data_IF_169449449629
#
_entry.id   IF_169449449629
#
_cell.length_a   1.000
_cell.length_b   1.000
_cell.length_c   1.000
_cell.angle_alpha   90.00
_cell.angle_beta   90.00
_cell.angle_gamma   90.00
#
_symmetry.space_group_name_H-M   'P 1'
#
loop_
_entity.id
_entity.type
_entity.pdbx_description
1 polymer ?
#
# COMPACT_ATOMS: atom_id res chain seq x y z
N UNK A 1 -42.59 9.82 15.36
CA UNK A 1 -42.04 8.73 14.65
C UNK A 1 -41.65 8.46 16.29
N UNK A 2 -41.81 6.62 16.50
CA UNK A 2 -41.37 6.33 18.01
C UNK A 2 -40.32 6.14 18.17
N UNK A 3 -39.51 5.64 19.07
CA UNK A 3 -38.42 4.73 18.94
C UNK A 3 -38.02 3.46 18.36
N UNK A 4 -36.77 3.07 18.08
CA UNK A 4 -36.66 2.07 16.87
C UNK A 4 -37.10 0.68 17.79
N UNK A 5 -38.50 0.18 17.48
CA UNK A 5 -38.61 -1.21 18.02
C UNK A 5 -37.55 -2.34 18.25
N UNK A 6 -36.55 -2.44 17.43
CA UNK A 6 -35.70 -3.24 17.73
C UNK A 6 -34.07 -2.67 17.32
N UNK A 7 -33.40 -2.89 18.64
CA UNK A 7 -31.68 -2.47 18.08
C UNK A 7 -31.07 -3.09 16.99
N UNK A 8 -30.33 -2.78 16.49
CA UNK A 8 -29.72 -2.84 15.04
C UNK A 8 -28.19 -1.83 15.10
N UNK A 9 -26.92 -3.26 14.79
CA UNK A 9 -25.68 -1.59 14.34
C UNK A 9 -26.22 -1.17 13.46
N UNK A 10 -25.80 0.09 13.14
CA UNK A 10 -25.59 1.47 11.38
C UNK A 10 -25.11 0.01 10.51
N UNK A 11 -25.49 0.05 9.58
CA UNK A 11 -25.28 -0.23 8.01
C UNK A 11 -24.30 0.44 7.34
N UNK A 12 -23.09 -0.19 7.52
CA UNK A 12 -21.76 0.25 7.07
C UNK A 12 -21.13 1.66 7.74
N UNK A 13 -19.81 1.43 7.65
CA UNK A 13 -19.17 2.85 8.92
C UNK A 13 -19.20 4.31 8.20
N UNK A 14 -19.32 5.19 8.86
CA UNK A 14 -19.27 6.86 8.21
C UNK A 14 -17.70 7.19 8.35
N UNK A 15 -16.97 6.80 9.13
CA UNK A 15 -15.77 7.06 8.80
C UNK A 15 -14.94 6.86 7.39
N UNK A 16 -15.35 6.23 6.63
CA UNK A 16 -15.51 6.14 5.02
C UNK A 16 -15.87 6.92 3.98
N UNK A 17 -17.11 8.04 4.57
CA UNK A 17 -17.74 8.94 4.02
C UNK A 17 -16.76 10.32 3.64
N UNK A 18 -17.13 10.86 2.94
CA UNK A 18 -17.80 10.28 1.43
C UNK A 18 -17.22 9.50 0.51
N UNK A 19 -17.79 8.44 0.12
CA UNK A 19 -17.58 7.34 -0.58
C UNK A 19 -17.15 7.30 -2.23
N UNK A 20 -16.17 7.94 -2.57
CA UNK A 20 -16.12 8.66 -4.04
C UNK A 20 -15.17 7.59 -4.58
N UNK A 21 -15.03 7.88 -5.71
CA UNK A 21 -13.70 7.43 -6.71
C UNK A 21 -12.19 8.41 -6.60
N UNK A 22 -11.22 7.42 -6.46
CA UNK A 22 -9.90 7.65 -5.86
C UNK A 22 -9.57 8.72 -7.47
N UNK A 23 -8.98 9.89 -6.87
CA UNK A 23 -8.44 10.94 -8.13
C UNK A 23 -7.64 10.14 -8.89
N UNK A 24 -6.64 9.66 -8.56
CA UNK A 24 -5.40 8.86 -8.94
C UNK A 24 -5.39 6.92 -8.98
N UNK A 25 -4.80 6.91 -9.86
CA UNK A 25 -4.47 4.86 -9.72
C UNK A 25 -3.65 4.64 -8.82
N UNK A 26 -2.98 5.46 -8.16
CA UNK A 26 -1.84 5.03 -7.08
C UNK A 26 -2.39 6.19 -5.47
N UNK A 27 -1.65 4.81 -4.53
CA UNK A 27 -2.26 4.97 -3.31
C UNK A 27 -1.24 6.09 -2.43
N UNK A 28 -2.17 7.42 -1.80
CA UNK A 28 -0.99 8.29 -1.16
C UNK A 28 -0.93 7.71 0.15
N UNK A 29 0.57 7.87 0.96
CA UNK A 29 0.55 7.49 2.02
C UNK A 29 1.00 8.75 2.45
N UNK A 30 0.11 8.47 4.18
CA UNK A 30 -0.65 10.02 4.45
C UNK A 30 0.35 10.36 5.99
N UNK A 31 1.32 9.41 6.55
CA UNK A 31 1.70 9.11 7.62
C UNK A 31 2.94 8.33 7.46
N UNK A 32 4.00 8.41 8.12
CA UNK A 32 5.26 7.72 8.23
C UNK A 32 5.26 6.86 9.60
N UNK A 33 6.06 6.03 10.16
CA UNK A 33 6.23 5.53 11.39
C UNK A 33 7.90 6.31 11.66
N UNK A 34 7.89 6.60 12.60
CA UNK A 34 9.00 7.58 13.01
C UNK A 34 9.97 6.45 13.96
N UNK A 35 11.11 6.44 13.29
CA UNK A 35 12.01 5.36 13.95
C UNK A 35 12.81 6.28 15.07
N UNK A 36 13.86 5.53 16.16
CA UNK A 36 14.44 6.23 17.06
C UNK A 36 16.07 6.43 16.36
N UNK A 37 16.12 7.71 16.86
CA UNK A 37 17.65 8.58 16.35
C UNK A 37 18.68 7.50 16.18
N UNK A 38 18.55 6.31 17.52
CA UNK A 38 19.57 5.47 17.78
C UNK A 38 19.15 4.62 16.27
N UNK A 39 19.11 4.32 15.68
CA UNK A 39 18.77 3.45 14.41
C UNK A 39 19.32 3.82 13.19
N UNK A 40 20.22 2.91 13.06
CA UNK A 40 20.57 3.68 11.14
C UNK A 40 19.25 4.46 10.23
N UNK A 41 19.98 5.12 9.64
CA UNK A 41 18.68 5.42 8.78
C UNK A 41 18.39 4.44 7.72
N UNK A 42 17.17 3.99 7.34
CA UNK A 42 16.66 3.17 6.34
C UNK A 42 15.30 4.23 5.75
N UNK A 43 15.03 3.90 4.37
CA UNK A 43 13.97 4.19 3.77
C UNK A 43 12.30 3.18 4.41
N UNK A 44 11.26 3.91 4.35
CA UNK A 44 10.24 3.00 4.70
C UNK A 44 9.39 2.31 3.93
N UNK A 45 9.58 2.30 2.73
CA UNK A 45 8.47 2.17 1.63
C UNK A 45 9.27 1.64 0.74
N UNK A 46 8.50 0.72 0.18
CA UNK A 46 8.85 -0.26 -1.43
C UNK A 46 7.22 -0.34 -2.28
N UNK A 47 7.40 -0.72 -3.31
CA UNK A 47 6.16 -0.91 -3.85
C UNK A 47 6.23 -2.11 -4.92
N UNK A 48 5.13 -2.98 -5.16
CA UNK A 48 4.96 -4.30 -6.04
C UNK A 48 3.63 -4.19 -6.53
N UNK A 49 3.36 -4.58 -7.67
CA UNK A 49 2.26 -5.00 -8.77
C UNK A 49 1.57 -6.15 -8.61
N UNK A 50 0.23 -6.71 -8.09
CA UNK A 50 -0.38 -7.51 -7.62
C UNK A 50 -0.27 -8.57 -8.82
N UNK A 51 0.37 -9.65 -8.59
CA UNK A 51 0.06 -10.80 -9.59
C UNK A 51 -1.14 -11.90 -9.69
N UNK A 52 -1.75 -12.50 -7.99
CA UNK A 52 -2.35 -13.38 -7.66
C UNK A 52 -2.23 -13.51 -6.76
N UNK A 53 -2.86 -14.80 -6.17
CA UNK A 53 -3.08 -15.34 -4.69
C UNK A 53 -2.94 -16.78 -4.73
N UNK A 54 -2.47 -16.67 -4.02
CA UNK A 54 -2.01 -19.02 -3.67
C UNK A 54 -2.50 -18.88 -2.26
N UNK A 55 -1.98 -20.43 -1.93
CA UNK A 55 -2.41 -20.89 -0.36
C UNK A 55 -0.85 -20.99 -0.29
N UNK A 56 -0.75 -21.31 1.05
CA UNK A 56 0.71 -21.18 2.05
C UNK A 56 0.14 -22.18 3.29
N UNK A 57 1.26 -23.36 3.40
CA UNK A 57 1.37 -23.69 4.12
C UNK A 57 2.70 -23.58 5.52
N UNK A 58 2.35 -23.67 6.31
CA UNK A 58 2.90 -22.79 7.14
C UNK A 58 3.10 -23.64 8.52
N UNK A 59 4.11 -23.33 9.53
CA UNK A 59 4.02 -23.80 11.25
C UNK A 59 3.02 -22.32 11.62
N UNK A 60 2.15 -22.23 12.75
CA UNK A 60 1.91 -20.86 13.37
C UNK A 60 2.71 -20.97 14.52
N UNK A 61 3.23 -20.01 14.66
CA UNK A 61 4.36 -19.60 15.61
C UNK A 61 3.94 -18.53 16.27
N UNK A 62 3.01 -18.48 16.66
CA UNK A 62 2.02 -17.63 17.51
C UNK A 62 2.19 -18.54 19.01
N UNK A 63 2.56 -18.02 20.58
CA UNK A 63 2.42 -18.41 21.22
C UNK A 63 1.33 -18.85 21.77
N UNK A 64 1.33 -19.80 22.75
CA UNK A 64 0.22 -19.56 23.77
C UNK A 64 -1.31 -19.95 22.98
N UNK A 65 -1.41 -19.85 21.35
CA UNK A 65 -2.45 -20.36 20.76
C UNK A 65 -2.80 -22.06 20.62
N UNK A 66 -3.71 -22.46 20.50
CA UNK A 66 -4.30 -24.12 20.44
C UNK A 66 -3.62 -24.57 19.39
N UNK A 67 -3.11 -23.44 18.10
CA UNK A 67 -2.72 -24.36 16.47
C UNK A 67 -0.98 -24.15 16.21
N UNK A 68 -0.35 -23.67 18.22
CA UNK A 68 0.87 -22.80 18.15
C UNK A 68 1.48 -24.71 17.86
N UNK A 69 2.60 -24.43 17.25
CA UNK A 69 4.10 -25.52 16.57
C UNK A 69 3.12 -26.30 15.33
N UNK A 70 1.54 -26.15 15.28
CA UNK A 70 0.72 -26.90 14.09
C UNK A 70 0.67 -26.31 12.61
N UNK A 71 0.78 -27.30 11.78
CA UNK A 71 0.12 -26.64 10.58
C UNK A 71 -0.75 -26.22 10.63
N UNK A 72 -0.70 -24.90 9.78
CA UNK A 72 -1.72 -23.68 9.30
C UNK A 72 -1.75 -23.28 7.67
N UNK A 73 -2.67 -23.59 6.89
CA UNK A 73 -2.84 -23.01 6.10
C UNK A 73 -3.57 -21.59 5.80
N UNK A 74 -3.07 -21.12 5.49
CA UNK A 74 -3.02 -19.39 5.10
C UNK A 74 -3.28 -19.14 3.53
N UNK A 75 -3.97 -17.81 3.31
CA UNK A 75 -4.40 -17.33 1.76
C UNK A 75 -3.06 -16.31 1.79
N UNK A 76 -2.05 -16.45 0.42
CA UNK A 76 -1.34 -15.44 0.09
C UNK A 76 -1.67 -14.15 -1.10
N UNK A 77 -1.40 -13.24 -0.44
CA UNK A 77 -1.13 -12.67 -2.45
C UNK A 77 0.21 -12.30 -2.84
N UNK A 78 0.59 -13.09 -4.10
CA UNK A 78 1.83 -12.72 -4.70
C UNK A 78 1.65 -11.65 -5.29
N UNK A 79 2.78 -10.86 -4.74
CA UNK A 79 3.66 -9.44 -5.43
C UNK A 79 4.33 -9.25 -6.46
N UNK A 80 4.74 -9.25 -7.31
CA UNK A 80 6.40 -8.30 -7.88
C UNK A 80 6.53 -7.60 -7.46
N UNK A 81 7.88 -7.48 -6.91
CA UNK A 81 8.64 -6.58 -6.28
C UNK A 81 10.18 -5.67 -7.46
N UNK A 82 10.11 -5.25 -8.65
CA UNK A 82 10.95 -4.80 -9.12
C UNK A 82 11.70 -4.08 -8.61
N UNK A 83 13.24 -3.55 -8.75
CA UNK A 83 13.74 -3.08 -7.78
C UNK A 83 13.56 -1.28 -7.81
N UNK A 84 13.47 -0.90 -7.14
CA UNK A 84 12.81 0.81 -6.89
C UNK A 84 14.66 1.71 -7.19
N UNK A 85 13.91 2.87 -8.04
CA UNK A 85 15.45 3.53 -8.34
C UNK A 85 14.82 4.77 -7.34
N UNK A 86 16.06 5.01 -6.88
CA UNK A 86 16.00 6.56 -5.85
C UNK A 86 16.33 7.35 -7.41
N UNK A 87 15.70 8.21 -7.59
CA UNK A 87 15.23 9.28 -8.45
C UNK A 87 15.67 10.57 -7.84
N UNK A 88 15.77 10.78 -6.51
CA UNK A 88 15.85 12.43 -5.62
C UNK A 88 15.48 12.17 -4.59
N UNK A 89 16.12 13.61 -3.34
CA UNK A 89 15.72 13.76 -1.77
C UNK A 89 15.08 14.72 -2.24
N UNK A 90 13.96 14.79 -1.40
CA UNK A 90 12.95 16.23 -0.77
C UNK A 90 13.03 16.25 0.73
N UNK A 91 13.54 17.46 0.80
CA UNK A 91 13.36 17.92 2.03
C UNK A 91 12.51 18.76 2.65
N UNK A 92 11.56 18.64 3.84
CA UNK A 92 10.13 19.36 4.61
C UNK A 92 10.89 20.24 5.82
N UNK A 93 10.58 21.74 5.60
CA UNK A 93 10.60 22.59 6.44
C UNK A 93 9.65 21.98 7.18
N UNK A 94 9.21 22.49 9.03
CA UNK A 94 8.00 22.00 9.19
C UNK A 94 7.98 23.40 10.01
N UNK A 95 6.46 24.47 9.28
CA UNK A 95 6.18 25.50 10.06
C UNK A 95 4.42 25.67 10.96
N UNK A 96 3.93 26.58 11.04
CA UNK A 96 3.07 26.34 12.10
C UNK A 96 2.13 26.05 11.38
N UNK A 97 2.05 26.14 9.82
CA UNK A 97 0.48 25.94 8.76
C UNK A 97 1.46 24.45 8.49
N UNK A 98 2.80 23.76 8.06
CA UNK A 98 2.37 22.76 8.31
C UNK A 98 3.81 22.25 7.61
N UNK A 99 4.08 20.87 6.99
CA UNK A 99 5.28 20.68 6.03
C UNK A 99 5.28 21.54 5.03
N UNK A 100 6.37 22.10 4.40
CA UNK A 100 7.11 22.88 3.20
C UNK A 100 8.51 21.90 2.37
N UNK A 101 7.66 21.83 1.29
CA UNK A 101 9.34 20.92 0.42
C UNK A 101 10.28 22.40 0.24
N UNK A 102 11.35 22.66 0.86
CA UNK A 102 12.57 23.58 0.98
C UNK A 102 13.20 23.17 -0.63
N UNK A 103 13.56 21.87 -0.56
CA UNK A 103 14.17 20.79 -1.68
C UNK A 103 14.27 20.07 -2.49
N UNK A 104 14.62 19.55 -3.62
CA UNK A 104 14.46 18.56 -4.36
C UNK A 104 15.78 18.91 -5.19
N UNK A 105 15.98 17.57 -4.92
CA UNK A 105 17.78 17.12 -5.09
C UNK A 105 17.27 15.76 -6.32
N UNK A 106 17.78 15.64 -7.82
CA UNK A 106 17.64 14.92 -8.34
C UNK A 106 19.14 14.01 -8.61
N UNK A 107 19.25 12.48 -9.17
CA UNK A 107 20.22 12.14 -9.72
C UNK A 107 20.21 12.57 -10.98
N UNK A 108 21.93 12.89 -11.79
CA UNK A 108 22.41 13.05 -12.67
C UNK A 108 22.14 11.70 -14.02
N UNK A 109 22.82 10.96 -13.67
CA UNK A 109 22.55 9.69 -14.08
C UNK A 109 21.37 8.92 -13.90
N UNK A 110 20.51 8.91 -14.77
CA UNK A 110 18.77 8.71 -14.61
C UNK A 110 18.64 7.58 -16.01
N UNK A 111 18.62 6.33 -15.77
CA UNK A 111 17.96 5.56 -16.58
C UNK A 111 17.08 6.00 -17.69
N UNK A 112 17.55 5.77 -19.12
CA UNK A 112 16.98 6.31 -20.47
C UNK A 112 15.78 5.95 -20.36
N UNK A 113 14.96 4.86 -19.88
CA UNK A 113 13.73 4.28 -19.73
C UNK A 113 13.17 5.19 -18.56
N UNK A 114 13.29 5.67 -17.73
CA UNK A 114 12.50 6.61 -16.54
C UNK A 114 12.67 7.82 -16.98
N UNK A 115 14.11 8.64 -17.61
CA UNK A 115 14.27 9.77 -18.07
C UNK A 115 13.41 10.53 -19.47
N UNK A 116 12.81 9.28 -19.98
CA UNK A 116 12.24 9.58 -21.32
C UNK A 116 10.56 10.18 -20.98
N UNK A 117 10.05 9.12 -19.98
CA UNK A 117 8.65 9.30 -19.93
C UNK A 117 8.40 10.40 -18.23
N UNK A 118 9.70 11.20 -17.54
CA UNK A 118 9.63 12.29 -17.04
C UNK A 118 10.37 13.54 -17.41
N UNK A 119 10.01 14.73 -17.11
CA UNK A 119 10.47 16.04 -17.50
C UNK A 119 11.00 16.36 -15.81
N UNK A 120 12.37 16.08 -16.04
CA UNK A 120 13.03 16.69 -14.18
C UNK A 120 14.13 17.75 -14.89
N UNK A 121 14.11 19.06 -13.99
CA UNK A 121 15.10 20.24 -14.25
C UNK A 121 16.01 19.77 -13.40
N UNK A 122 17.13 19.31 -14.03
CA UNK A 122 18.61 19.02 -12.90
C UNK A 122 19.18 20.61 -12.76
N UNK A 123 19.25 21.10 -11.91
CA UNK A 123 20.28 22.36 -11.28
C UNK A 123 21.57 22.18 -10.94
N UNK A 124 22.57 22.42 -11.59
CA UNK A 124 23.96 22.17 -11.08
C UNK A 124 23.87 23.06 -9.75
N UNK A 125 24.58 22.27 -8.72
CA UNK A 125 24.73 22.77 -7.53
C UNK A 125 23.82 22.10 -6.22
N UNK A 126 22.92 22.14 -6.93
CA UNK A 126 21.36 21.18 -6.74
C UNK A 126 22.03 20.44 -4.87
N UNK A 127 23.07 19.53 -4.57
CA UNK A 127 23.29 18.80 -3.83
C UNK A 127 24.00 19.78 -2.80
N UNK A 128 24.78 20.73 -3.14
CA UNK A 128 25.60 21.88 -1.81
C UNK A 128 24.42 22.47 -1.64
N UNK A 129 23.34 23.27 -2.34
CA UNK A 129 22.91 23.99 -1.73
C UNK A 129 21.64 23.76 -1.02
N UNK A 130 21.82 22.16 -1.20
CA UNK A 130 20.60 21.21 -0.53
C UNK A 130 21.04 20.64 1.33
N UNK A 131 22.38 20.52 1.40
CA UNK A 131 23.34 20.73 2.35
C UNK A 131 23.55 22.17 3.28
N UNK A 132 23.38 22.64 2.42
CA UNK A 132 23.65 24.15 3.37
C UNK A 132 22.08 24.30 3.56
N UNK A 133 20.98 23.92 3.58
CA UNK A 133 19.65 23.87 4.24
C UNK A 133 19.42 23.09 5.41
N UNK A 134 20.19 21.80 5.85
CA UNK A 134 19.67 20.71 6.32
C UNK A 134 19.45 20.98 7.69
N UNK A 135 19.71 22.31 8.28
CA UNK A 135 19.05 22.96 9.43
C UNK A 135 17.73 23.00 9.87
N UNK A 136 17.17 23.52 8.56
CA UNK A 136 16.06 23.90 8.93
C UNK A 136 14.74 22.74 8.40
N UNK A 137 15.58 21.37 8.23
CA UNK A 137 14.90 20.48 7.54
C UNK A 137 14.34 19.62 8.81
N UNK A 138 12.95 19.17 8.70
CA UNK A 138 12.57 17.82 9.82
C UNK A 138 12.47 16.73 9.48
N UNK A 139 12.28 16.93 8.20
CA UNK A 139 11.73 15.31 7.56
C UNK A 139 12.52 14.99 6.31
N UNK A 140 13.16 14.06 5.75
CA UNK A 140 13.74 13.65 4.73
C UNK A 140 12.89 12.72 3.82
N UNK A 141 12.50 12.78 2.43
CA UNK A 141 11.89 11.65 1.54
C UNK A 141 12.91 11.69 0.86
N UNK A 142 13.27 10.04 0.54
CA UNK A 142 13.52 9.73 -1.20
C UNK A 142 12.51 9.68 -2.10
N UNK A 143 12.93 9.76 -2.97
CA UNK A 143 11.67 10.01 -4.17
C UNK A 143 12.03 8.85 -5.13
N UNK A 144 11.25 8.03 -5.37
CA UNK A 144 11.21 6.72 -5.40
C UNK A 144 10.41 6.88 -6.91
N UNK A 145 11.44 5.89 -7.97
CA UNK A 145 10.39 5.28 -9.09
C UNK A 145 10.43 3.98 -9.33
N UNK A 146 9.70 3.44 -9.82
CA UNK A 146 8.97 2.29 -10.27
C UNK A 146 8.73 2.16 -11.49
N UNK A 147 9.50 1.58 -12.59
CA UNK A 147 8.95 0.70 -13.79
C UNK A 147 7.87 -0.30 -13.60
N UNK A 148 6.95 -0.20 -14.16
CA UNK A 148 6.09 -1.56 -14.36
C UNK A 148 6.27 -2.62 -15.62
N UNK A 149 7.27 -2.15 -16.17
CA UNK A 149 8.17 -3.14 -17.38
C UNK A 149 8.82 -3.77 -16.64
N UNK A 150 9.68 -3.71 -15.46
CA UNK A 150 10.56 -4.30 -14.84
C UNK A 150 9.66 -5.36 -13.97
N UNK A 151 8.58 -5.23 -13.75
CA UNK A 151 7.57 -6.24 -13.61
C UNK A 151 7.10 -6.69 -14.48
N UNK A 152 7.53 -7.09 -15.52
CA UNK A 152 6.64 -7.71 -16.63
C UNK A 152 5.55 -7.21 -16.87
N UNK A 153 5.27 -5.57 -16.89
CA UNK A 153 3.81 -5.38 -17.23
C UNK A 153 3.83 -4.41 -19.08
N UNK A 154 3.11 -4.43 -19.52
CA UNK A 154 3.22 -3.62 -20.78
C UNK A 154 3.63 -2.16 -20.47
N UNK A 155 2.81 -1.64 -19.78
CA UNK A 155 2.78 -0.31 -19.27
C UNK A 155 4.43 0.44 -18.86
N UNK A 156 5.05 1.74 -20.12
CA UNK A 156 6.43 2.20 -19.85
C UNK A 156 6.29 3.16 -18.92
N UNK A 157 4.94 3.92 -18.86
CA UNK A 157 5.21 5.17 -17.45
C UNK A 157 5.72 4.49 -15.96
N UNK A 158 7.04 5.08 -15.51
CA UNK A 158 7.03 4.96 -13.96
C UNK A 158 6.21 5.57 -13.44
N UNK A 159 5.90 4.76 -12.04
CA UNK A 159 5.08 4.99 -11.03
C UNK A 159 6.24 6.06 -10.12
N UNK A 160 5.96 7.30 -9.74
CA UNK A 160 7.10 7.86 -8.91
C UNK A 160 6.22 8.61 -7.23
N UNK A 161 6.73 8.69 -6.30
CA UNK A 161 6.84 8.63 -4.96
C UNK A 161 7.35 8.77 -4.33
N UNK A 162 7.28 9.36 -3.06
CA UNK A 162 8.07 9.49 -1.96
C UNK A 162 8.11 8.81 -0.86
N UNK A 163 9.30 8.21 -0.76
CA UNK A 163 9.65 6.92 0.80
C UNK A 163 9.87 7.78 1.84
N UNK A 164 9.72 8.09 2.91
CA UNK A 164 10.35 8.89 3.79
C UNK A 164 11.67 7.91 4.30
N UNK A 165 12.62 8.25 4.76
CA UNK A 165 13.82 7.81 5.08
C UNK A 165 13.93 8.49 7.08
N UNK A 166 13.95 7.63 7.71
CA UNK A 166 13.72 7.42 9.32
C UNK A 166 15.09 6.57 9.77
N UNK A 167 15.11 6.99 11.18
CA UNK A 167 16.31 6.57 11.76
C UNK A 167 17.84 7.47 11.91
N UNK A 168 18.43 7.66 13.16
CA UNK A 168 19.42 8.32 13.34
C UNK A 168 19.12 10.21 12.85
N UNK A 169 20.33 11.18 12.38
CA UNK A 169 20.19 12.66 12.62
C UNK A 169 19.58 12.75 11.10
N UNK A 170 19.28 14.05 10.62
CA UNK A 170 18.61 13.87 9.45
C UNK A 170 20.09 14.44 8.62
N UNK A 171 21.19 14.78 9.08
CA UNK A 171 22.79 15.15 8.33
C UNK A 171 22.79 13.58 7.54
N UNK A 172 22.32 12.19 8.39
CA UNK A 172 23.27 10.82 8.35
C UNK A 172 22.12 10.23 7.56
N UNK A 173 20.41 10.50 7.67
CA UNK A 173 19.75 10.31 6.49
C UNK A 173 19.77 11.11 5.27
N UNK A 174 20.35 12.33 5.31
CA UNK A 174 20.23 12.82 3.85
C UNK A 174 22.09 12.17 2.88
N UNK A 175 22.48 11.96 3.91
CA UNK A 175 24.06 10.89 3.37
C UNK A 175 23.74 9.58 2.85
N UNK A 176 23.10 9.17 3.68
CA UNK A 176 22.15 7.90 3.85
C UNK A 176 21.57 7.48 1.68
N UNK A 177 20.44 8.73 1.82
CA UNK A 177 19.77 8.39 0.55
C UNK A 177 20.99 9.02 -0.66
N UNK A 178 21.28 10.52 -0.22
CA UNK A 178 23.04 10.83 -1.23
C UNK A 178 23.65 9.74 -1.93
N UNK A 179 24.35 8.87 -1.03
CA UNK A 179 25.08 7.36 -1.81
C UNK A 179 24.39 6.48 -2.56
N UNK A 180 22.71 6.62 -1.55
CA UNK A 180 21.44 5.75 -3.21
C UNK A 180 21.26 6.32 -4.19
N UNK A 181 21.19 7.56 -4.48
CA UNK A 181 20.83 8.65 -5.17
C UNK A 181 21.14 7.52 -6.86
N UNK A 182 20.46 7.63 -8.10
CA UNK A 182 20.82 7.03 -9.19
C UNK A 182 20.38 5.28 -8.85
N UNK A 183 20.61 4.98 -7.82
CA UNK A 183 20.88 3.45 -7.73
C UNK A 183 19.53 2.59 -7.60
N UNK A 184 19.72 1.23 -7.75
CA UNK A 184 18.66 0.66 -7.91
C UNK A 184 18.81 -0.26 -6.28
N UNK A 185 17.23 -0.08 -5.48
CA UNK A 185 17.24 -0.54 -4.40
C UNK A 185 16.34 -1.65 -4.56
N UNK A 186 16.32 -3.07 -3.90
CA UNK A 186 15.61 -4.35 -3.48
C UNK A 186 14.98 -4.28 -2.98
N UNK A 187 13.96 -5.24 -2.75
CA UNK A 187 12.65 -5.39 -1.23
C UNK A 187 13.52 -5.66 0.10
N UNK A 188 14.53 -6.63 -0.03
CA UNK A 188 15.20 -7.70 0.55
C UNK A 188 16.37 -6.22 1.69
N UNK A 189 16.83 -5.12 0.69
CA UNK A 189 17.24 -3.77 1.62
C UNK A 189 16.30 -3.34 2.40
N UNK A 190 14.93 -3.44 1.95
CA UNK A 190 13.87 -2.23 3.21
C UNK A 190 13.35 -3.35 3.82
N UNK A 191 12.77 -4.52 3.64
CA UNK A 191 12.06 -5.35 4.17
C UNK A 191 12.89 -6.65 4.45
N UNK A 192 12.38 -7.08 5.67
CA UNK A 192 12.88 -9.17 6.20
C UNK A 192 11.79 -9.58 5.96
N UNK A 193 11.98 -10.84 5.75
CA UNK A 193 11.03 -12.23 5.70
C UNK A 193 10.54 -12.36 6.94
N UNK A 194 9.36 -12.14 7.30
CA UNK A 194 8.15 -12.15 8.70
C UNK A 194 8.30 -10.93 9.04
N UNK A 195 8.71 -9.90 8.48
CA UNK A 195 8.42 -8.16 9.10
C UNK A 195 6.65 -8.23 8.41
N UNK A 196 6.43 -7.35 9.38
CA UNK A 196 5.07 -7.06 9.25
C UNK A 196 4.51 -5.78 8.45
N UNK A 197 3.97 -5.15 7.38
CA UNK A 197 3.81 -3.88 6.69
C UNK A 197 2.45 -3.72 6.56
N UNK A 198 2.50 -2.36 6.30
CA UNK A 198 1.23 -1.90 6.17
C UNK A 198 0.97 -1.33 4.49
N UNK A 199 -0.20 -1.64 3.99
CA UNK A 199 -0.53 -2.22 2.76
C UNK A 199 -1.64 -0.99 2.20
N UNK A 200 -0.75 -0.20 1.20
CA UNK A 200 -1.64 1.25 1.44
C UNK A 200 -2.01 1.04 -1.15
N UNK A 201 -3.37 0.63 -1.25
CA UNK A 201 -3.65 0.48 -3.05
C UNK A 201 -5.52 0.84 -2.89
N UNK A 202 -5.35 1.26 -4.07
CA UNK A 202 -6.62 1.66 -4.50
C UNK A 202 -7.44 0.03 -4.92
N UNK A 203 -8.73 0.16 -4.71
CA UNK A 203 -9.73 -0.93 -4.12
C UNK A 203 -10.01 -1.26 -6.02
N UNK A 204 -10.49 -2.84 -6.06
CA UNK A 204 -11.43 -2.86 -7.36
C UNK A 204 -12.17 -2.25 -7.69
N UNK A 205 -12.54 -1.55 -8.73
CA UNK A 205 -13.62 -0.81 -8.89
C UNK A 205 -14.89 -1.95 -9.19
N UNK A 206 -16.51 -1.19 -8.55
CA UNK A 206 -17.65 -1.69 -9.11
C UNK A 206 -18.51 -0.87 -9.96
N UNK A 207 -18.02 0.36 -9.81
CA UNK A 207 -18.82 1.42 -10.63
C UNK A 207 -20.45 1.50 -9.64
N UNK A 208 -21.50 2.66 -10.47
CA UNK A 208 -22.61 2.87 -9.20
C UNK A 208 -23.18 1.57 -8.69
N UNK A 209 -23.63 1.44 -7.78
CA UNK A 209 -24.11 0.09 -7.11
C UNK A 209 -25.23 0.87 -5.88
N UNK A 210 -26.23 -0.10 -6.17
CA UNK A 210 -27.60 0.42 -5.11
C UNK A 210 -27.25 0.31 -3.91
N UNK A 211 -27.82 0.55 -2.95
CA UNK A 211 -27.25 0.81 -1.56
C UNK A 211 -27.62 -0.88 -1.04
N UNK A 212 -28.13 -1.93 -1.51
CA UNK A 212 -28.06 -3.53 -1.03
C UNK A 212 -26.31 -3.52 -0.95
N UNK A 213 -26.11 -3.49 -2.09
CA UNK A 213 -24.24 -4.46 -2.33
C UNK A 213 -23.12 -2.88 -1.68
N UNK A 214 -23.75 -1.49 -1.82
CA UNK A 214 -22.72 -0.32 -1.54
C UNK A 214 -22.45 -0.45 -0.26
N UNK A 215 -23.86 -0.60 0.81
CA UNK A 215 -23.95 -0.14 2.33
C UNK A 215 -24.09 -1.48 3.29
N UNK A 216 -24.49 -3.22 2.76
CA UNK A 216 -25.02 -4.16 3.23
C UNK A 216 -26.50 -3.59 3.77
N UNK A 217 -27.68 -2.98 3.13
CA UNK A 217 -28.75 -2.53 3.63
C UNK A 217 -29.85 -4.03 3.65
N UNK A 218 -30.76 -3.85 4.06
CA UNK A 218 -31.48 -6.04 4.04
C UNK A 218 -32.78 -5.25 2.72
N UNK A 219 -33.03 -6.05 1.95
CA UNK A 219 -33.84 -6.04 0.70
C UNK A 219 -35.39 -6.03 1.74
N UNK A 220 -35.85 -5.48 1.19
CA UNK A 220 -37.67 -5.18 1.51
C UNK A 220 -37.93 -6.31 1.58
N UNK A 221 -39.71 -6.93 1.38
CA UNK A 221 -40.22 -7.71 1.07
C UNK A 221 -40.85 -8.10 -0.10
N UNK A 222 -40.75 -9.37 -0.64
CA UNK A 222 -40.68 -9.37 -2.63
C UNK A 222 -42.47 -9.12 -3.11
N UNK A 223 -43.08 -8.68 -1.54
CA UNK A 223 -44.48 -8.28 -2.61
C UNK A 223 -44.81 -7.02 -2.34
N UNK A 224 -43.38 -6.00 -2.12
CA UNK A 224 -43.29 -4.92 -2.04
C UNK A 224 -43.30 -4.23 -3.50
N UNK A 225 -44.50 -3.14 -3.43
CA UNK A 225 -44.66 -2.91 -4.95
C UNK A 225 -43.69 -1.12 -5.64
N UNK A 226 -43.37 -1.23 -6.56
CA UNK A 226 -42.30 -0.70 -6.77
C UNK A 226 -40.89 -1.18 -7.24
N UNK A 227 -39.72 -1.68 -6.34
CA UNK A 227 -38.61 -2.12 -5.75
C UNK A 227 -38.94 -2.98 -4.58
N UNK A 228 -37.84 -3.62 -4.55
CA UNK A 228 -37.74 -4.63 -3.20
C UNK A 228 -35.99 -3.97 -2.94
N UNK A 229 -35.34 -3.53 -3.86
CA UNK A 229 -34.04 -3.19 -3.68
C UNK A 229 -33.48 -2.16 -3.20
N UNK A 230 -34.22 -1.50 -2.51
CA UNK A 230 -33.99 0.06 -1.97
C UNK A 230 -34.23 0.05 0.00
N UNK A 231 -33.95 1.09 0.61
CA UNK A 231 -34.18 1.63 1.79
C UNK A 231 -35.74 1.75 1.93
N UNK A 232 -36.25 1.24 2.62
CA UNK A 232 -37.88 1.29 3.65
C UNK A 232 -38.31 3.27 3.68
N UNK A 233 -37.30 3.85 4.34
CA UNK A 233 -37.30 5.13 4.85
C UNK A 233 -35.79 5.75 5.13
N UNK A 234 -36.14 7.04 4.52
CA UNK A 234 -34.59 7.67 4.60
C UNK A 234 -34.64 8.71 5.64
N UNK A 235 -35.92 8.33 6.49
CA UNK A 235 -35.59 9.68 7.72
C UNK A 235 -37.02 10.06 8.40
N UNK A 236 -36.64 10.38 9.19
CA UNK A 236 -38.47 11.45 10.11
C UNK A 236 -38.63 12.79 9.06
N UNK A 237 -39.87 13.18 9.24
CA UNK A 237 -40.75 14.27 8.75
C UNK A 237 -39.44 15.37 9.44
N UNK A 238 -39.21 15.32 10.28
CA UNK A 238 -38.29 16.22 10.80
C UNK A 238 -36.91 16.04 11.31
N UNK A 239 -35.86 16.72 11.13
CA UNK A 239 -35.97 17.42 10.27
C UNK A 239 -36.22 16.99 8.51
N UNK A 240 -36.76 18.19 7.58
CA UNK A 240 -36.88 18.52 6.52
C UNK A 240 -36.03 18.32 5.46
N UNK A 241 -34.86 17.24 6.07
CA UNK A 241 -34.00 17.15 5.23
C UNK A 241 -33.22 15.72 4.96
N UNK A 242 -32.39 15.34 4.20
CA UNK A 242 -32.16 14.15 3.80
C UNK A 242 -30.92 13.93 4.75
N UNK A 243 -30.33 12.87 5.57
CA UNK A 243 -29.43 13.17 6.30
C UNK A 243 -28.00 12.55 5.62
N UNK A 244 -27.00 12.93 5.75
CA UNK A 244 -25.37 12.66 5.13
C UNK A 244 -25.16 11.08 5.60
N UNK A 245 -25.75 10.65 6.96
CA UNK A 245 -25.92 9.10 7.48
C UNK A 245 -26.88 8.02 6.72
N UNK A 246 -27.74 8.60 5.73
CA UNK A 246 -28.95 7.79 5.49
C UNK A 246 -27.81 6.68 4.22
N UNK A 247 -27.76 5.77 4.24
CA UNK A 247 -27.10 5.44 2.97
C UNK A 247 -28.26 5.29 1.37
N UNK A 248 -27.20 5.53 0.75
CA UNK A 248 -27.60 6.00 -0.60
C UNK A 248 -26.90 5.04 -1.73
N UNK A 249 -27.54 5.19 -2.91
CA UNK A 249 -26.75 4.51 -3.92
C UNK A 249 -25.62 5.23 -4.83
N UNK A 250 -24.79 4.57 -5.38
CA UNK A 250 -23.14 5.27 -5.87
C UNK A 250 -22.45 4.52 -5.90
N UNK A 251 -21.37 5.33 -6.11
CA UNK A 251 -19.80 4.80 -6.65
C UNK A 251 -19.59 3.68 -5.30
N UNK A 252 -19.02 2.34 -5.82
CA UNK A 252 -18.72 1.20 -5.07
C UNK A 252 -16.99 0.84 -5.43
N UNK A 253 -16.26 1.00 -4.86
CA UNK A 253 -14.94 0.51 -5.19
C UNK A 253 -14.14 1.45 -5.87
N UNK A 254 -12.87 1.29 -5.99
CA UNK A 254 -11.79 2.24 -6.76
C UNK A 254 -11.79 3.51 -5.55
N UNK A 255 -11.68 3.23 -4.11
CA UNK A 255 -11.68 3.60 -3.08
C UNK A 255 -10.14 3.55 -2.84
N UNK A 256 -9.19 4.21 -2.23
CA UNK A 256 -8.04 4.49 -1.56
C UNK A 256 -8.30 3.55 0.04
N UNK A 257 -7.33 2.56 -0.05
CA UNK A 257 -7.27 2.18 1.32
C UNK A 257 -5.77 1.75 1.75
N UNK A 258 -5.76 1.53 2.92
CA UNK A 258 -4.54 1.34 3.73
C UNK A 258 -4.98 -0.01 4.55
N UNK A 259 -4.44 -0.94 4.25
CA UNK A 259 -4.77 -2.78 5.15
C UNK A 259 -3.49 -2.48 6.25
N UNK A 260 -3.84 -2.51 7.78
CA UNK A 260 -2.37 -2.59 8.35
C UNK A 260 -1.99 -4.04 8.69
N UNK A 261 -0.93 -4.15 9.08
CA UNK A 261 -0.30 -6.04 9.70
C UNK A 261 -0.02 -6.61 8.77
N UNK A 262 0.10 -6.57 7.79
CA UNK A 262 0.59 -8.05 6.63
C UNK A 262 1.65 -8.59 7.04
N UNK A 263 1.87 -9.52 7.07
CA UNK A 263 3.32 -10.33 7.19
C UNK A 263 3.82 -10.99 6.07
N UNK A 264 5.17 -10.27 6.00
CA UNK A 264 5.80 -11.00 4.98
C UNK A 264 6.11 -12.28 4.78
N UNK A 265 5.54 -13.38 3.78
CA UNK A 265 5.06 -14.81 4.63
C UNK A 265 6.80 -15.51 3.88
N UNK A 266 7.02 -15.01 1.98
CA UNK A 266 7.80 -15.25 1.58
C UNK A 266 8.59 -14.38 0.33
N UNK A 267 9.70 -13.97 0.64
CA UNK A 267 10.33 -12.70 -0.33
C UNK A 267 11.19 -13.73 -0.88
N UNK A 268 11.83 -13.68 -2.12
CA UNK A 268 12.01 -14.55 -2.89
C UNK A 268 12.57 -14.44 -4.68
N UNK A 269 13.36 -14.92 -4.90
CA UNK A 269 13.49 -14.65 -6.27
C UNK A 269 13.35 -15.70 -7.65
N UNK A 270 12.25 -15.51 -8.59
CA UNK A 270 11.99 -16.76 -9.46
C UNK A 270 12.66 -17.39 -9.85
N UNK A 271 14.23 -16.80 -9.99
CA UNK A 271 15.57 -17.25 -10.88
C UNK A 271 16.34 -18.21 -9.77
N UNK A 272 16.67 -17.91 -8.40
CA UNK A 272 17.40 -18.31 -7.49
C UNK A 272 16.75 -18.99 -6.11
N UNK A 273 15.25 -19.47 -6.13
CA UNK A 273 14.15 -19.92 -5.57
C UNK A 273 14.00 -21.45 -6.04
N UNK A 274 13.95 -22.19 -5.09
CA UNK A 274 13.40 -23.74 -4.80
C UNK A 274 11.77 -23.63 -4.94
N UNK A 275 11.01 -22.48 -4.73
CA UNK A 275 9.89 -22.47 -4.69
C UNK A 275 9.18 -22.20 -5.85
N UNK A 276 8.43 -23.18 -6.60
CA UNK A 276 7.67 -22.90 -7.66
C UNK A 276 6.71 -21.73 -6.77
N UNK A 277 6.81 -20.42 -7.95
CA UNK A 277 5.49 -19.92 -7.57
C UNK A 277 4.89 -19.35 -8.97
N UNK A 278 4.84 -19.96 -9.97
CA UNK A 278 4.42 -19.49 -11.22
C UNK A 278 3.37 -21.02 -11.77
N UNK A 279 2.00 -21.07 -11.55
CA UNK A 279 1.00 -22.26 -12.08
C UNK A 279 1.44 -21.95 -13.66
N UNK A 280 1.35 -23.59 -14.21
CA UNK A 280 1.43 -24.12 -15.59
C UNK A 280 0.11 -22.54 -16.31
N UNK A 281 1.02 -22.14 -17.06
CA UNK A 281 0.29 -21.54 -17.47
C UNK A 281 0.58 -19.82 -17.30
N UNK A 282 1.02 -19.43 -16.31
CA UNK A 282 0.99 -18.77 -15.11
C UNK A 282 -0.31 -17.85 -14.62
N UNK A 283 -0.27 -16.54 -14.04
CA UNK A 283 -1.06 -15.94 -13.35
C UNK A 283 -2.21 -15.15 -14.52
N UNK A 284 -3.55 -15.54 -14.27
CA UNK A 284 -4.68 -15.08 -14.72
C UNK A 284 -4.65 -13.77 -14.82
N UNK A 285 -4.28 -13.23 -15.86
CA UNK A 285 -4.23 -11.92 -16.19
C UNK A 285 -3.00 -10.90 -15.86
N UNK A 286 -2.14 -11.53 -15.36
CA UNK A 286 -0.97 -10.87 -14.88
C UNK A 286 0.25 -11.89 -15.75
N UNK A 287 0.16 -12.64 -16.01
CA UNK A 287 1.03 -14.14 -16.81
C UNK A 287 2.24 -14.35 -15.55
N UNK A 288 3.51 -15.26 -16.48
CA UNK A 288 4.49 -15.52 -15.57
C UNK A 288 5.01 -14.12 -14.39
N UNK A 289 5.05 -14.63 -12.89
CA UNK A 289 6.00 -13.74 -12.36
C UNK A 289 7.89 -13.52 -12.21
N UNK A 290 8.08 -12.99 -12.63
CA UNK A 290 9.65 -12.90 -13.01
C UNK A 290 10.40 -12.00 -12.28
N UNK A 291 11.86 -12.40 -11.67
CA UNK A 291 12.88 -11.43 -10.84
C UNK A 291 11.98 -11.57 -8.79
N UNK A 292 12.23 -10.18 -8.58
CA UNK A 292 11.86 -10.43 -7.05
C UNK A 292 10.12 -10.72 -6.46
N UNK A 293 9.60 -11.42 -5.93
CA UNK A 293 8.99 -11.50 -5.53
C UNK A 293 8.72 -11.67 -4.11
N UNK A 294 7.42 -11.08 -3.50
CA UNK A 294 7.27 -11.60 -1.94
C UNK A 294 5.40 -11.83 -2.24
N UNK A 295 4.90 -12.97 -0.83
CA UNK A 295 4.03 -13.45 -0.70
C UNK A 295 3.37 -12.82 0.91
N UNK A 296 2.38 -11.86 0.62
CA UNK A 296 1.51 -11.29 1.76
C UNK A 296 0.91 -11.95 2.20
N UNK A 297 0.41 -12.36 3.97
CA UNK A 297 -0.60 -13.05 4.11
C UNK A 297 -1.61 -12.33 4.13
N UNK A 298 -2.56 -12.87 3.87
CA UNK A 298 -4.13 -13.05 2.66
C UNK A 298 -4.41 -11.51 1.88
N UNK A 299 -5.34 -11.65 1.73
CA UNK A 299 -5.47 -10.36 1.04
C UNK A 299 -5.27 -9.23 0.75
N UNK A 300 -4.64 -8.79 -0.49
CA UNK A 300 -4.00 -7.13 -0.56
C UNK A 300 -5.32 -6.51 -1.48
N UNK A 301 -5.85 -5.36 -1.04
CA UNK A 301 -6.65 -4.65 -1.71
C UNK A 301 -5.94 -4.37 -3.59
N UNK A 302 -6.87 -4.21 -4.39
CA UNK A 302 -7.06 -4.03 -5.30
C UNK A 302 -7.10 -5.14 -6.24
N UNK A 303 -6.86 -5.10 -7.75
CA UNK A 303 -7.20 -6.24 -8.94
C UNK A 303 -5.39 -6.08 -9.45
N UNK A 304 -5.33 -7.51 -9.89
CA UNK A 304 -4.22 -7.73 -10.45
C UNK A 304 -3.68 -6.77 -11.59
N UNK A 305 -2.56 -6.39 -11.69
CA UNK A 305 -1.54 -5.43 -12.34
C UNK A 305 -1.60 -3.95 -11.51
N UNK A 306 -2.40 -4.27 -10.22
CA UNK A 306 -2.21 -3.33 -9.59
C UNK A 306 -1.21 -2.63 -8.57
N UNK A 307 -0.36 -1.41 -8.60
CA UNK A 307 0.47 -0.86 -7.95
C UNK A 307 0.26 -0.83 -6.58
N UNK A 308 1.14 -1.21 -5.38
CA UNK A 308 0.54 -1.74 -4.44
C UNK A 308 1.82 -1.27 -3.30
N UNK A 309 1.75 -0.31 -2.93
CA UNK A 309 2.53 0.52 -1.75
C UNK A 309 2.69 -0.23 -0.04
N UNK A 310 3.96 -0.69 -0.46
CA UNK A 310 4.23 -1.39 1.38
C UNK A 310 5.06 -0.12 1.74
N UNK A 311 4.55 -0.11 3.37
CA UNK A 311 5.24 0.93 3.99
C UNK A 311 5.35 -0.25 5.47
N UNK A 312 6.02 0.38 5.78
CA UNK A 312 7.12 -0.31 7.43
C UNK A 312 5.72 0.21 8.35
N UNK A 313 5.20 -0.97 9.55
CA UNK A 313 3.74 -1.08 9.87
C UNK A 313 4.33 0.08 11.05
N UNK A 314 2.86 0.91 11.05
CA UNK A 314 2.98 2.25 12.19
C UNK A 314 2.39 1.63 13.21
N UNK A 315 1.41 0.96 13.64
CA UNK A 315 0.78 0.30 14.67
C UNK A 315 1.48 -1.27 14.97
N UNK A 316 1.45 -1.70 16.12
CA UNK A 316 1.88 -2.97 16.89
C UNK A 316 2.95 -3.52 16.23
N UNK A 317 3.66 -2.57 15.95
CA UNK A 317 5.24 -3.13 15.60
C UNK A 317 5.93 -4.28 16.80
N UNK A 318 6.11 -5.54 16.05
CA UNK A 318 7.00 -6.40 17.40
C UNK A 318 8.04 -6.68 17.29
N UNK A 319 8.76 -5.94 18.79
CA UNK A 319 9.86 -6.30 19.36
C UNK A 319 10.80 -7.00 18.42
N UNK A 320 10.51 -7.96 17.68
CA UNK A 320 11.10 -8.74 16.71
C UNK A 320 10.34 -9.39 15.75
N UNK A 321 11.07 -9.25 14.70
CA UNK A 321 10.96 -10.40 13.47
C UNK A 321 11.16 -11.50 13.47
N UNK A 322 9.95 -12.38 13.25
CA UNK A 322 9.97 -14.06 13.65
C UNK A 322 9.96 -14.26 12.23
N UNK A 323 11.23 -15.30 11.77
CA UNK A 323 11.36 -15.34 10.49
C UNK A 323 9.79 -17.18 10.35
N UNK A 324 8.89 -16.31 9.05
CA UNK A 324 7.91 -17.76 9.33
C UNK A 324 8.53 -18.93 8.52
N UNK A 325 8.13 -20.11 9.40
CA UNK A 325 8.46 -21.66 8.38
C UNK A 325 7.73 -21.70 7.94
N UNK A 326 7.91 -21.78 6.71
CA UNK A 326 6.92 -22.35 5.39
C UNK A 326 7.74 -23.91 4.89
N UNK A 327 6.55 -24.41 4.84
CA UNK A 327 6.78 -25.69 4.46
C UNK A 327 6.42 -26.07 2.86
N UNK A 328 5.06 -24.86 2.20
CA UNK A 328 4.97 -25.61 0.92
C UNK A 328 4.06 -24.30 0.46
N UNK A 329 4.17 -23.55 -0.96
CA UNK A 329 3.04 -22.58 -1.75
C UNK A 329 2.65 -23.52 -2.44
N UNK A 330 1.65 -23.56 -2.26
CA UNK A 330 0.13 -24.11 -3.28
C UNK A 330 -0.48 -23.12 -3.60
N UNK A 331 0.00 -23.85 -5.59
CA UNK A 331 -0.22 -22.71 -6.54
C UNK A 331 -1.45 -23.20 -7.17
#
# INVERSE_FOLDING_TARGET
MGARKRHQARRGSLAYSRRVRAKSMEARIRSWPTRSATDEPKILAHCGFKAGCVQIVSIDDRDKVPNAGKQLVSLGTVLVTPPILILGIRGYSKDHDGNHAEFDVYAEDIPKNISKEISIKNIAGSIENAESRLKKIKEIFAIVAVSPRAAGLEMKKPYIFEAMVSGGDIEKQFAHVKELLGKEIKIDQIFETGATVDVAAITKGHGWQGVMRRWGVKTKQAKSRKTVREVGSLGPISPGSVMYTVPRAGQTGFHQRLEYDKRIMVMGNTESDKIKINPDGGYKHFGLVKGDFIILKGSVPGTYKRLIKLRSQIRNAPDKVIKPNILEVVI
#
